data_IF_795562776168
#
_entry.id   IF_795562776168
#
_cell.length_a   1.000
_cell.length_b   1.000
_cell.length_c   1.000
_cell.angle_alpha   90.00
_cell.angle_beta   90.00
_cell.angle_gamma   90.00
#
_symmetry.space_group_name_H-M   'P 1'
#
loop_
_entity.id
_entity.type
_entity.pdbx_description
1 polymer ?
#
# COMPACT_ATOMS: atom_id res chain seq x y z
N UNK A 1 28.02 6.63 -6.97
CA UNK A 1 27.07 5.83 -7.14
C UNK A 1 26.27 5.68 -5.45
N UNK A 2 24.58 5.96 -5.50
CA UNK A 2 23.56 6.23 -4.42
C UNK A 2 23.65 5.01 -3.97
N UNK A 3 23.32 4.81 -2.72
CA UNK A 3 22.82 3.70 -2.34
C UNK A 3 21.33 3.40 -1.61
N UNK A 4 21.30 4.88 -1.78
CA UNK A 4 19.49 5.19 -1.68
C UNK A 4 18.50 4.67 -3.02
N UNK A 5 17.93 3.88 -2.67
CA UNK A 5 16.84 3.66 -3.99
C UNK A 5 16.26 4.54 -4.36
N UNK A 6 16.21 4.57 -5.85
CA UNK A 6 15.62 5.89 -6.81
C UNK A 6 14.14 5.81 -6.55
N UNK A 7 13.29 6.66 -7.25
CA UNK A 7 11.72 6.74 -7.15
C UNK A 7 11.74 5.02 -7.98
N UNK A 8 12.26 4.95 -9.36
CA UNK A 8 11.85 3.93 -9.98
C UNK A 8 11.76 2.50 -9.03
N UNK A 9 13.10 2.37 -8.35
CA UNK A 9 13.31 1.09 -7.34
C UNK A 9 12.27 0.79 -6.54
N UNK A 10 11.59 2.25 -5.83
CA UNK A 10 10.55 2.55 -5.10
C UNK A 10 9.57 1.35 -5.56
N UNK A 11 8.73 2.18 -6.65
CA UNK A 11 7.91 2.00 -7.34
C UNK A 11 7.53 0.36 -8.13
N UNK A 12 8.67 0.10 -8.38
CA UNK A 12 8.79 -1.25 -8.49
C UNK A 12 9.04 -2.49 -7.11
N UNK A 13 9.53 -2.22 -6.70
CA UNK A 13 9.67 -2.48 -4.63
C UNK A 13 7.56 -2.43 -4.56
N UNK A 14 7.04 -1.43 -4.25
CA UNK A 14 5.85 -1.34 -3.94
C UNK A 14 4.90 -1.90 -4.72
N UNK A 15 4.89 -2.33 -6.12
CA UNK A 15 4.34 -2.89 -6.83
C UNK A 15 4.51 -4.79 -6.36
N UNK A 16 6.01 -5.24 -6.12
CA UNK A 16 5.76 -6.73 -5.54
C UNK A 16 5.70 -6.42 -4.43
N UNK A 17 5.51 -5.67 -3.30
CA UNK A 17 4.84 -6.00 -2.34
C UNK A 17 3.24 -6.36 -1.98
N UNK A 18 2.76 -5.06 -3.10
CA UNK A 18 1.36 -5.44 -2.74
C UNK A 18 0.88 -6.90 -4.09
N UNK A 19 1.87 -7.17 -5.20
CA UNK A 19 1.45 -8.78 -5.43
C UNK A 19 1.83 -9.63 -4.25
N UNK A 20 2.97 -9.59 -3.41
CA UNK A 20 3.04 -10.56 -2.43
C UNK A 20 2.01 -10.29 -1.24
N UNK A 21 0.89 -9.64 -1.00
CA UNK A 21 -0.28 -9.28 -0.46
C UNK A 21 0.37 -8.49 1.04
N UNK A 22 1.33 -7.56 0.81
CA UNK A 22 2.34 -6.96 1.76
C UNK A 22 1.49 -5.34 1.60
N UNK A 23 1.11 -4.94 2.34
CA UNK A 23 0.83 -3.35 2.16
C UNK A 23 1.89 -2.22 1.99
N UNK A 24 1.74 -1.16 1.48
CA UNK A 24 2.16 -0.29 0.79
C UNK A 24 2.01 1.38 1.52
N UNK A 25 2.70 2.13 1.96
CA UNK A 25 2.46 3.49 1.92
C UNK A 25 2.39 4.53 0.87
N UNK A 26 1.62 5.02 0.72
CA UNK A 26 1.24 6.07 -0.36
C UNK A 26 1.35 7.32 0.32
N UNK A 27 2.40 8.26 0.19
CA UNK A 27 2.56 10.22 0.83
C UNK A 27 2.53 11.25 -0.53
N UNK A 28 1.79 11.76 0.11
CA UNK A 28 0.98 13.04 -1.18
C UNK A 28 1.92 14.11 0.28
N UNK A 29 2.55 15.12 0.21
CA UNK A 29 2.64 15.80 1.39
C UNK A 29 2.87 15.37 2.87
N UNK A 30 1.82 16.28 3.62
CA UNK A 30 1.54 15.52 4.53
C UNK A 30 0.61 14.20 4.58
N UNK A 31 -0.12 14.05 4.01
CA UNK A 31 -0.84 12.83 3.48
C UNK A 31 -0.35 11.69 3.45
N UNK A 32 -0.95 10.83 4.40
CA UNK A 32 -0.47 9.04 4.11
C UNK A 32 -1.65 8.39 4.06
N UNK A 33 -1.72 7.45 2.72
CA UNK A 33 -2.64 6.23 2.89
C UNK A 33 -1.60 5.09 2.87
N UNK A 34 -2.30 4.25 3.89
CA UNK A 34 -2.31 2.56 4.23
C UNK A 34 -2.95 2.04 3.03
N UNK A 35 -2.11 1.05 1.90
CA UNK A 35 -2.55 0.59 0.98
C UNK A 35 -2.72 -0.72 1.22
N UNK A 36 -3.97 -1.77 0.51
CA UNK A 36 -3.24 -2.94 0.65
C UNK A 36 -4.26 -3.70 -0.69
N UNK A 37 -3.88 -5.03 -1.03
CA UNK A 37 -4.25 -5.29 -2.05
C UNK A 37 -5.48 -6.02 -1.91
N UNK A 38 -7.23 -5.64 -2.98
CA UNK A 38 -8.47 -6.11 -2.20
C UNK A 38 -8.02 -7.27 -2.65
N UNK A 39 -7.46 -8.11 -3.70
CA UNK A 39 -7.28 -9.60 -4.03
C UNK A 39 -6.37 -10.30 -2.57
N UNK A 40 -7.13 -11.35 -2.13
CA UNK A 40 -6.51 -12.16 -0.56
C UNK A 40 -6.58 -11.64 0.22
N UNK A 41 -7.22 -10.23 0.09
CA UNK A 41 -7.54 -9.56 1.79
C UNK A 41 -8.10 -10.48 2.25
N UNK A 42 -7.95 -10.40 3.84
CA UNK A 42 -8.04 -11.69 4.76
C UNK A 42 -9.33 -10.61 5.97
N UNK A 43 -10.42 -11.24 6.19
CA UNK A 43 -11.11 -10.05 7.29
C UNK A 43 -10.09 -9.53 8.58
N UNK A 44 -9.46 -10.53 9.25
CA UNK A 44 -8.12 -9.78 10.27
C UNK A 44 -7.05 -9.03 9.93
N UNK A 45 -6.91 -9.26 8.59
CA UNK A 45 -5.88 -7.97 8.17
C UNK A 45 -7.01 -6.47 7.77
N UNK A 46 -7.68 -6.59 7.60
CA UNK A 46 -9.24 -5.51 7.31
C UNK A 46 -9.39 -4.86 8.36
N UNK A 47 -9.75 -5.66 9.79
CA UNK A 47 -10.23 -5.09 10.65
C UNK A 47 -8.92 -4.21 11.40
N UNK A 48 -7.60 -5.06 11.05
CA UNK A 48 -6.67 -4.25 11.85
C UNK A 48 -6.45 -2.94 10.76
N UNK A 49 -6.26 -2.91 9.78
CA UNK A 49 -6.35 -1.28 8.90
C UNK A 49 -7.60 -0.52 9.63
N UNK A 50 -8.50 -1.56 9.14
CA UNK A 50 -9.56 -0.03 10.04
C UNK A 50 -9.40 0.26 11.73
N UNK A 51 -8.60 -0.03 12.20
CA UNK A 51 -8.55 0.55 13.39
C UNK A 51 -7.24 1.50 13.38
N UNK A 52 -7.02 1.84 12.29
CA UNK A 52 -5.88 2.26 11.83
C UNK A 52 -6.55 3.92 11.10
N UNK A 53 -8.01 3.59 10.49
CA UNK A 53 -8.56 4.95 10.20
C UNK A 53 -9.81 4.22 9.11
N UNK A 54 -10.95 4.95 8.21
CA UNK A 54 -11.58 4.66 7.73
C UNK A 54 -10.98 4.04 5.95
N UNK A 55 -11.42 2.88 5.97
CA UNK A 55 -11.35 2.25 4.82
C UNK A 55 -12.15 2.80 3.41
N UNK A 56 -11.42 2.72 2.10
CA UNK A 56 -12.20 3.39 0.82
C UNK A 56 -11.59 1.71 0.21
N UNK A 57 -12.09 1.74 -0.78
CA UNK A 57 -12.37 0.41 -1.90
C UNK A 57 -12.53 1.26 -3.03
N UNK A 58 -10.81 1.39 -3.87
CA UNK A 58 -10.50 2.28 -5.04
C UNK A 58 -10.95 1.12 -6.56
N UNK A 59 -11.80 1.42 -7.39
CA UNK A 59 -12.21 0.94 -8.52
C UNK A 59 -12.15 1.59 -9.22
N UNK A 60 -12.41 0.91 -10.43
CA UNK A 60 -12.18 1.27 -12.05
C UNK A 60 -13.37 1.57 -12.56
N UNK A 61 -13.30 2.96 -13.37
CA UNK A 61 -15.09 3.18 -13.96
C UNK A 61 -15.96 2.23 -15.07
#
# INVERSE_FOLDING_TARGET
MSLIPSLIDRIARARTDLRLGLPVVLQEGETCALVLSAEGLTDARLSAARALGSATLAITS
#
